data_IF_357050728687
#
_entry.id   IF_357050728687
#
_cell.length_a   1.000
_cell.length_b   1.000
_cell.length_c   1.000
_cell.angle_alpha   90.00
_cell.angle_beta   90.00
_cell.angle_gamma   90.00
#
_symmetry.space_group_name_H-M   'P 1'
#
loop_
_entity.id
_entity.type
_entity.pdbx_description
1 polymer ?
#
# COMPACT_ATOMS: atom_id res chain seq x y z
N UNK A 1 -9.94 7.64 1.79
CA UNK A 1 -10.82 7.10 1.14
C UNK A 1 -10.80 7.12 0.09
N UNK A 2 -10.84 5.97 -0.48
CA UNK A 2 -10.79 5.25 -1.93
C UNK A 2 -12.24 4.40 -2.28
N UNK A 3 -12.54 4.92 -3.07
CA UNK A 3 -13.85 4.63 -4.01
C UNK A 3 -12.76 3.04 -4.99
N UNK A 4 -13.93 1.71 -5.31
CA UNK A 4 -13.67 0.97 -6.21
C UNK A 4 -14.20 1.76 -7.33
N UNK A 5 -13.67 1.00 -7.96
CA UNK A 5 -14.09 1.53 -9.65
C UNK A 5 -15.41 0.98 -9.90
N UNK A 6 -15.99 0.41 -9.08
CA UNK A 6 -17.19 -0.08 -9.30
C UNK A 6 -18.52 0.68 -8.66
N UNK A 7 -17.93 1.34 -8.04
CA UNK A 7 -18.60 2.47 -7.01
C UNK A 7 -19.79 2.65 -7.52
N UNK A 8 -21.35 2.68 -7.33
CA UNK A 8 -22.04 3.06 -7.50
C UNK A 8 -23.41 3.14 -6.93
N UNK A 9 -24.86 3.84 -7.18
CA UNK A 9 -25.98 3.37 -6.35
C UNK A 9 -25.77 4.53 -5.32
N UNK A 10 -24.96 5.07 -4.66
CA UNK A 10 -24.79 5.63 -3.50
C UNK A 10 -23.76 6.96 -3.89
N UNK A 11 -23.99 7.92 -2.56
CA UNK A 11 -22.84 9.01 -2.77
C UNK A 11 -22.37 8.83 -1.66
N UNK A 12 -21.02 9.32 -1.06
CA UNK A 12 -20.54 9.40 0.84
C UNK A 12 -20.28 10.65 0.68
N UNK A 13 -20.56 10.94 1.83
CA UNK A 13 -20.56 12.36 2.26
C UNK A 13 -19.55 12.23 3.99
N UNK A 14 -19.29 13.34 4.23
CA UNK A 14 -18.06 13.64 5.45
C UNK A 14 -19.46 14.76 6.43
N UNK A 15 -19.88 14.23 7.42
CA UNK A 15 -20.68 14.77 8.37
C UNK A 15 -19.49 15.28 9.35
N UNK A 16 -19.98 16.56 9.73
CA UNK A 16 -19.18 17.37 10.49
C UNK A 16 -20.41 18.51 11.57
N UNK A 17 -21.24 18.44 12.69
CA UNK A 17 -21.30 19.48 13.51
C UNK A 17 -22.64 19.71 12.67
N UNK A 18 -23.55 18.41 12.01
CA UNK A 18 -24.73 18.50 11.52
C UNK A 18 -24.14 18.82 10.03
N UNK A 19 -23.69 19.45 9.24
CA UNK A 19 -23.33 19.37 7.79
C UNK A 19 -22.72 18.37 7.00
N UNK A 20 -23.29 17.91 5.90
CA UNK A 20 -22.81 16.90 5.03
C UNK A 20 -21.95 17.81 3.67
N UNK A 21 -20.74 16.89 3.76
CA UNK A 21 -20.31 17.77 2.91
C UNK A 21 -20.01 16.42 1.90
N UNK A 22 -20.18 16.34 0.39
CA UNK A 22 -19.95 15.46 -0.64
C UNK A 22 -18.13 15.08 -0.08
N UNK A 23 -18.02 13.84 -0.41
CA UNK A 23 -16.49 13.24 -0.16
C UNK A 23 -16.56 12.63 -1.61
N UNK A 24 -17.17 11.56 -2.01
CA UNK A 24 -17.61 10.82 -3.11
C UNK A 24 -19.11 11.19 -4.33
N UNK A 25 -19.20 11.71 -5.11
CA UNK A 25 -20.22 11.32 -6.02
C UNK A 25 -20.53 9.88 -6.38
N UNK A 26 -21.81 9.79 -6.83
CA UNK A 26 -22.06 8.45 -8.05
C UNK A 26 -21.40 8.16 -8.85
N UNK A 27 -20.42 7.70 -9.40
CA UNK A 27 -19.76 6.75 -10.52
C UNK A 27 -18.48 8.03 -10.09
N UNK A 28 -17.30 7.82 -8.44
CA UNK A 28 -16.78 8.87 -8.81
C UNK A 28 -15.21 8.36 -9.90
N UNK A 29 -14.04 9.31 -9.74
CA UNK A 29 -13.33 8.49 -10.18
C UNK A 29 -12.47 7.84 -9.30
N UNK A 30 -11.59 6.98 -9.41
CA UNK A 30 -10.93 6.20 -8.50
C UNK A 30 -9.86 6.35 -7.90
N UNK A 31 -9.72 7.83 -7.92
CA UNK A 31 -8.90 8.36 -6.60
C UNK A 31 -8.96 8.69 -5.94
N UNK A 32 -7.92 8.65 -4.78
CA UNK A 32 -8.05 9.27 -3.35
C UNK A 32 -8.44 10.20 -2.65
N UNK A 33 -9.67 10.26 -2.08
CA UNK A 33 -9.99 11.59 -1.50
C UNK A 33 -9.46 11.84 0.24
N UNK A 34 -8.97 12.73 0.55
CA UNK A 34 -8.33 12.81 1.97
C UNK A 34 -8.76 13.97 2.53
N UNK A 35 -8.97 13.72 3.61
CA UNK A 35 -9.67 15.11 4.79
C UNK A 35 -8.66 14.65 6.00
N UNK A 36 -8.81 16.18 6.40
CA UNK A 36 -8.76 16.09 7.97
C UNK A 36 -9.14 16.73 9.07
N UNK A 37 -9.46 16.58 10.14
CA UNK A 37 -10.28 17.17 11.17
C UNK A 37 -9.17 17.50 12.57
N UNK A 38 -9.11 18.44 13.66
CA UNK A 38 -8.67 18.42 14.92
C UNK A 38 -9.08 17.64 15.58
N UNK A 39 -8.19 16.91 16.56
CA UNK A 39 -8.54 15.96 17.77
C UNK A 39 -9.65 15.87 18.23
N UNK A 40 -10.51 16.97 18.83
CA UNK A 40 -11.47 17.48 19.22
C UNK A 40 -12.90 17.41 18.52
N UNK A 41 -12.81 17.34 17.41
CA UNK A 41 -14.01 17.47 16.28
C UNK A 41 -14.21 15.73 16.23
N UNK A 42 -15.56 15.40 16.31
CA UNK A 42 -16.10 14.40 16.15
C UNK A 42 -16.84 14.56 14.66
N UNK A 43 -16.45 13.39 13.39
CA UNK A 43 -16.40 13.56 12.14
C UNK A 43 -17.17 11.99 11.85
N UNK A 44 -18.88 11.94 11.17
CA UNK A 44 -18.28 10.57 10.31
C UNK A 44 -18.65 10.97 8.97
N UNK A 45 -18.56 9.01 8.40
CA UNK A 45 -18.68 9.12 7.05
C UNK A 45 -20.71 8.66 7.07
N UNK A 46 -21.23 9.44 5.96
CA UNK A 46 -22.80 9.19 5.46
C UNK A 46 -22.76 8.76 4.60
N UNK A 47 -23.26 7.70 4.05
CA UNK A 47 -23.66 6.89 2.84
C UNK A 47 -25.03 6.82 2.42
N UNK A 48 -25.22 7.75 1.54
CA UNK A 48 -26.58 8.17 0.83
C UNK A 48 -26.55 7.58 -0.17
N UNK A 49 -27.81 6.22 -0.67
CA UNK A 49 -28.12 5.93 -1.28
C UNK A 49 -29.08 6.57 -2.74
N UNK A 50 -28.43 6.36 -3.96
CA UNK A 50 -28.91 6.78 -4.92
C UNK A 50 -30.36 6.35 -5.14
N UNK A 51 -31.48 6.93 -5.23
CA UNK A 51 -33.01 6.48 -5.54
C UNK A 51 -32.61 6.12 -7.63
N UNK A 52 -33.38 4.99 -7.59
CA UNK A 52 -33.13 4.51 -9.14
C UNK A 52 -34.76 3.57 -9.43
N UNK A 53 -34.99 3.85 -10.83
CA UNK A 53 -36.24 3.16 -11.18
C UNK A 53 -36.49 1.73 -11.66
N UNK A 54 -34.74 1.12 -11.81
CA UNK A 54 -35.01 -0.46 -11.77
C UNK A 54 -34.55 -1.44 -10.94
N UNK A 55 -34.94 -2.27 -10.80
CA UNK A 55 -34.33 -3.57 -10.02
C UNK A 55 -33.07 -3.83 -10.00
N UNK A 56 -32.35 -3.22 -10.54
CA UNK A 56 -30.31 -3.19 -10.71
C UNK A 56 -29.93 -3.34 -10.28
N UNK A 57 -29.11 -3.92 -9.12
CA UNK A 57 -28.10 -4.58 -8.89
C UNK A 57 -27.18 -3.13 -8.57
N UNK A 58 -26.96 -2.14 -7.85
CA UNK A 58 -25.69 -1.29 -7.74
C UNK A 58 -24.64 -1.45 -5.94
N UNK A 59 -24.02 -1.25 -6.39
CA UNK A 59 -23.11 -1.92 -5.24
C UNK A 59 -21.97 -0.38 -5.18
N UNK A 60 -21.75 0.01 -4.31
CA UNK A 60 -21.42 1.44 -3.43
C UNK A 60 -20.04 0.83 -2.86
N UNK A 61 -18.84 0.27 -3.10
CA UNK A 61 -17.66 -0.06 -2.78
C UNK A 61 -16.91 0.42 -2.38
N UNK A 62 -16.00 1.03 -0.87
CA UNK A 62 -14.79 1.86 -0.85
C UNK A 62 -14.23 1.67 0.16
N UNK A 63 -13.16 1.77 0.31
CA UNK A 63 -12.23 1.78 1.82
C UNK A 63 -11.95 2.82 2.18
N UNK A 64 -11.67 3.07 3.07
CA UNK A 64 -11.18 4.04 4.18
C UNK A 64 -10.04 3.71 4.91
N UNK A 65 -9.11 4.49 5.55
CA UNK A 65 -8.22 4.78 6.58
C UNK A 65 -7.90 5.62 7.34
N UNK A 66 -8.08 5.77 8.67
CA UNK A 66 -7.59 6.27 9.45
C UNK A 66 -5.95 6.48 9.98
N UNK A 67 -5.43 8.04 9.43
CA UNK A 67 -4.56 8.28 9.79
C UNK A 67 -4.09 8.98 10.96
N UNK A 68 -2.89 9.18 12.06
CA UNK A 68 -2.57 10.22 12.82
C UNK A 68 -1.71 11.18 12.05
N UNK A 69 -1.23 12.12 12.92
CA UNK A 69 -0.20 13.03 12.21
C UNK A 69 0.77 12.78 11.82
N UNK A 70 1.24 12.80 10.58
CA UNK A 70 2.67 12.32 9.81
C UNK A 70 3.89 13.29 11.20
N UNK A 71 3.73 13.91 11.87
CA UNK A 71 4.68 14.63 12.25
C UNK A 71 5.50 13.54 13.64
N UNK A 72 5.22 12.84 13.94
CA UNK A 72 5.82 11.68 14.89
C UNK A 72 6.30 10.46 14.26
N UNK A 73 7.09 10.38 12.92
CA UNK A 73 7.74 9.60 12.60
C UNK A 73 7.30 7.65 12.69
N UNK A 74 6.61 7.71 13.44
CA UNK A 74 5.90 6.06 13.58
C UNK A 74 5.41 5.94 12.59
N UNK A 75 4.74 6.18 11.71
CA UNK A 75 3.88 5.52 10.76
C UNK A 75 4.89 5.75 9.42
N UNK A 76 5.38 4.00 9.46
CA UNK A 76 5.86 3.88 7.89
C UNK A 76 5.86 4.27 6.61
N UNK A 77 4.71 4.43 6.49
CA UNK A 77 3.91 5.13 5.24
C UNK A 77 4.21 6.91 4.87
N UNK A 78 4.36 7.26 6.03
CA UNK A 78 4.95 8.43 5.98
C UNK A 78 6.09 8.81 5.49
N UNK A 79 6.78 7.87 6.28
CA UNK A 79 8.73 7.98 6.20
C UNK A 79 9.06 7.15 4.71
N UNK A 80 8.23 6.35 3.90
CA UNK A 80 7.95 5.98 2.74
C UNK A 80 7.80 6.71 1.37
N UNK A 81 6.11 7.75 1.77
CA UNK A 81 5.92 8.92 0.94
C UNK A 81 7.59 9.95 1.25
N UNK A 82 7.77 10.09 2.17
CA UNK A 82 9.32 11.06 2.26
C UNK A 82 10.27 10.57 1.41
N UNK A 83 10.70 9.52 1.36
CA UNK A 83 11.90 9.11 0.83
C UNK A 83 11.48 7.85 -0.26
N UNK A 84 10.60 8.18 -1.56
CA UNK A 84 9.65 7.14 -2.08
C UNK A 84 10.93 6.49 -2.88
N UNK A 85 11.51 7.04 -3.88
CA UNK A 85 12.36 6.62 -4.15
C UNK A 85 14.10 6.62 -4.71
N UNK A 86 14.41 6.53 -3.29
CA UNK A 86 16.16 6.69 -2.89
C UNK A 86 15.95 5.30 -2.62
N UNK A 87 17.28 4.41 -3.26
CA UNK A 87 17.42 3.46 -2.37
C UNK A 87 17.20 3.41 -1.26
N UNK A 88 16.81 2.08 -0.55
CA UNK A 88 17.12 1.84 1.03
C UNK A 88 18.07 1.71 1.56
N UNK A 89 18.76 2.50 2.64
CA UNK A 89 20.27 2.18 3.35
C UNK A 89 20.13 0.83 3.84
N UNK A 90 20.92 0.72 4.88
CA UNK A 90 21.26 -1.01 5.20
C UNK A 90 20.15 -1.05 6.61
N UNK A 91 20.36 0.09 7.37
CA UNK A 91 19.25 0.31 8.39
C UNK A 91 17.74 0.39 8.18
N UNK A 92 17.05 0.87 7.15
CA UNK A 92 16.33 0.83 6.45
C UNK A 92 15.67 -0.37 5.75
N UNK A 93 16.42 -1.16 5.43
CA UNK A 93 16.60 -2.72 4.53
C UNK A 93 15.85 -3.62 5.80
N UNK A 94 17.25 -3.32 7.27
CA UNK A 94 17.03 -4.04 8.37
C UNK A 94 15.58 -3.71 8.94
N UNK A 95 15.39 -2.32 9.11
CA UNK A 95 13.77 -2.26 9.69
C UNK A 95 12.80 -2.94 9.02
N UNK A 96 12.89 -2.51 7.40
CA UNK A 96 11.91 -2.77 6.75
C UNK A 96 10.98 -4.14 6.76
N UNK A 97 12.19 -4.94 7.01
CA UNK A 97 11.72 -6.86 7.06
C UNK A 97 11.09 -6.70 8.73
N UNK A 98 10.78 -6.29 9.67
CA UNK A 98 10.30 -6.06 10.85
C UNK A 98 9.18 -5.68 11.05
N UNK A 99 9.33 -4.46 10.58
CA UNK A 99 8.01 -3.53 10.34
C UNK A 99 6.82 -3.74 8.77
N UNK A 100 7.06 -4.19 8.29
CA UNK A 100 6.33 -3.94 6.94
C UNK A 100 5.14 -5.13 7.16
N UNK A 101 4.06 -4.83 6.74
CA UNK A 101 2.93 -5.47 6.08
C UNK A 101 3.04 -6.91 5.80
N UNK A 102 3.83 -6.74 4.55
CA UNK A 102 4.45 -7.88 3.62
C UNK A 102 6.20 -7.82 3.76
N UNK A 103 6.59 -8.97 3.49
CA UNK A 103 8.13 -9.43 3.17
C UNK A 103 7.38 -10.54 2.53
N UNK A 104 8.14 -10.62 1.19
CA UNK A 104 8.35 -11.44 0.06
C UNK A 104 9.63 -11.33 -0.62
N UNK A 105 10.03 -13.17 -0.93
CA UNK A 105 11.24 -12.87 -1.73
C UNK A 105 10.45 -13.47 -2.99
N UNK A 106 11.45 -12.52 -4.26
CA UNK A 106 10.51 -13.09 -5.70
C UNK A 106 11.16 -11.97 -6.59
N UNK A 107 10.46 -12.01 -7.88
CA UNK A 107 11.15 -11.78 -8.77
C UNK A 107 10.29 -10.53 -10.01
N UNK A 108 10.56 -9.93 -10.30
CA UNK A 108 9.86 -8.90 -11.47
C UNK A 108 9.32 -9.51 -12.91
N UNK A 109 8.04 -10.07 -12.90
CA UNK A 109 7.63 -10.39 -13.93
C UNK A 109 7.07 -9.27 -14.85
N UNK A 110 6.61 -7.83 -14.34
CA UNK A 110 6.01 -6.92 -15.39
C UNK A 110 6.19 -5.72 -14.70
N UNK A 111 6.08 -4.67 -15.51
CA UNK A 111 5.70 -3.41 -15.06
C UNK A 111 5.19 -2.72 -15.78
N UNK A 112 4.12 -2.30 -15.32
CA UNK A 112 3.13 -1.40 -16.22
C UNK A 112 2.86 0.38 -15.50
N UNK A 113 2.70 1.24 -16.00
CA UNK A 113 2.82 2.97 -15.73
C UNK A 113 1.03 2.84 -15.93
N UNK A 114 0.84 3.58 -14.79
CA UNK A 114 -0.63 4.37 -14.59
C UNK A 114 -0.56 5.94 -14.56
N UNK A 115 -0.73 6.41 -15.93
CA UNK A 115 -0.30 7.84 -15.39
C UNK A 115 -1.46 8.94 -15.40
N UNK A 116 -2.67 8.20 -15.50
CA UNK A 116 -3.63 9.15 -14.39
C UNK A 116 -3.47 9.07 -12.40
N UNK A 117 -3.23 7.76 -12.00
CA UNK A 117 -2.60 7.75 -10.88
C UNK A 117 -1.63 8.45 -10.21
N UNK A 118 -0.72 8.46 -11.44
CA UNK A 118 0.61 9.07 -11.42
C UNK A 118 1.24 7.76 -10.62
N UNK A 119 0.96 6.14 -11.01
CA UNK A 119 1.80 5.17 -10.26
C UNK A 119 2.05 4.03 -11.41
N UNK A 120 2.85 3.51 -10.96
CA UNK A 120 3.94 2.44 -11.24
C UNK A 120 3.46 0.90 -10.47
N UNK A 121 2.63 -0.01 -11.49
CA UNK A 121 2.56 -1.19 -10.58
C UNK A 121 2.94 -2.43 -11.29
N UNK A 122 4.40 -2.98 -10.17
CA UNK A 122 5.05 -4.24 -10.55
C UNK A 122 4.57 -4.90 -10.01
N UNK A 123 4.31 -6.24 -11.26
CA UNK A 123 3.81 -7.23 -11.43
C UNK A 123 4.89 -8.62 -10.58
N UNK A 124 4.88 -8.87 -9.40
CA UNK A 124 5.60 -9.97 -9.35
C UNK A 124 5.72 -11.66 -9.13
N UNK A 125 6.75 -12.23 -9.07
CA UNK A 125 6.63 -13.78 -8.42
C UNK A 125 7.23 -13.95 -7.02
N UNK A 126 6.42 -14.23 -6.13
CA UNK A 126 6.92 -14.67 -5.24
C UNK A 126 7.32 -16.30 -4.81
N UNK A 127 8.44 -16.80 -4.23
CA UNK A 127 9.00 -17.54 -4.01
C UNK A 127 9.32 -18.13 -3.07
N UNK A 128 8.97 -17.25 -1.96
CA UNK A 128 8.93 -17.34 -0.78
C UNK A 128 8.26 -16.24 -0.03
N UNK A 129 6.77 -16.04 1.01
CA UNK A 129 6.53 -15.54 1.70
C UNK A 129 6.69 -15.65 3.00
N UNK A 130 7.57 -14.43 3.54
CA UNK A 130 8.10 -14.32 4.69
C UNK A 130 7.04 -13.75 5.91
N UNK A 131 6.45 -12.77 5.68
CA UNK A 131 5.31 -12.37 6.20
C UNK A 131 4.05 -11.69 5.44
N UNK A 132 3.20 -11.43 5.63
CA UNK A 132 1.70 -10.99 5.09
C UNK A 132 0.64 -10.99 5.69
N UNK A 133 -0.09 -9.75 6.26
CA UNK A 133 -0.73 -9.51 6.59
C UNK A 133 -2.12 -9.87 6.36
N UNK A 134 -2.17 -9.37 5.03
CA UNK A 134 -3.88 -9.98 3.86
C UNK A 134 -2.87 -10.62 2.73
N UNK A 135 -3.52 -11.63 2.27
CA UNK A 135 -3.51 -12.54 1.13
C UNK A 135 -3.45 -11.69 -0.05
N UNK A 136 -2.09 -11.28 -0.45
CA UNK A 136 -1.63 -10.29 -1.44
C UNK A 136 -0.85 -10.74 -2.69
N UNK A 137 -0.36 -11.68 -2.42
CA UNK A 137 0.80 -12.77 -2.82
C UNK A 137 -0.07 -14.08 -3.05
N UNK A 138 -1.16 -14.73 -3.32
CA UNK A 138 -1.94 -15.28 -3.96
C UNK A 138 -3.01 -15.50 -4.97
N UNK A 139 -2.39 -15.24 -6.13
CA UNK A 139 -3.18 -15.41 -6.74
C UNK A 139 -3.70 -16.16 -8.23
N UNK A 140 -4.85 -16.89 -7.90
CA UNK A 140 -5.18 -18.12 -8.51
C UNK A 140 -4.57 -19.34 -8.32
N UNK A 141 -3.70 -20.01 -7.05
CA UNK A 141 -3.29 -21.09 -6.71
C UNK A 141 -1.49 -20.76 -6.71
N UNK A 142 -0.85 -19.80 -7.57
CA UNK A 142 0.00 -19.18 -7.66
C UNK A 142 0.78 -18.27 -6.68
N UNK A 143 1.65 -18.08 -6.25
CA UNK A 143 2.50 -17.06 -5.31
C UNK A 143 3.01 -15.90 -6.72
N UNK A 144 1.93 -14.72 -6.66
CA UNK A 144 1.89 -13.92 -7.53
C UNK A 144 1.15 -12.53 -6.57
N UNK A 145 1.36 -11.51 -7.43
CA UNK A 145 0.88 -10.67 -7.10
C UNK A 145 1.42 -9.32 -7.38
N UNK A 146 0.59 -7.99 -7.24
CA UNK A 146 1.15 -6.80 -7.32
C UNK A 146 1.46 -5.64 -6.00
N UNK A 147 2.45 -4.75 -6.52
CA UNK A 147 3.23 -3.92 -5.87
C UNK A 147 2.81 -2.46 -6.54
N UNK A 148 2.60 -1.31 -5.72
CA UNK A 148 2.24 -0.40 -6.10
C UNK A 148 3.63 0.48 -5.72
N UNK A 149 4.21 1.55 -6.43
CA UNK A 149 5.13 2.29 -6.49
C UNK A 149 4.69 3.96 -6.91
N UNK A 150 5.54 5.09 -6.98
CA UNK A 150 4.74 6.20 -7.12
C UNK A 150 5.33 6.31 -8.50
N UNK A 151 4.79 7.00 -9.70
CA UNK A 151 5.85 6.70 -11.55
C UNK A 151 7.18 7.40 -11.66
N UNK A 152 6.94 8.47 -10.43
CA UNK A 152 8.25 9.21 -10.74
C UNK A 152 9.67 8.55 -10.13
N UNK A 153 9.18 7.14 -9.55
CA UNK A 153 10.43 6.44 -8.95
C UNK A 153 11.04 5.48 -10.25
N UNK A 154 10.77 5.61 -11.40
CA UNK A 154 10.86 5.21 -12.91
C UNK A 154 11.51 3.55 -12.66
N UNK A 155 10.49 2.82 -12.21
CA UNK A 155 10.82 1.52 -12.03
C UNK A 155 11.36 0.71 -13.22
N UNK A 156 12.10 -0.14 -13.37
CA UNK A 156 11.88 -0.80 -14.82
C UNK A 156 11.83 -2.60 -14.19
N UNK A 157 11.85 -2.90 -15.28
CA UNK A 157 11.94 -4.81 -15.54
C UNK A 157 13.38 -5.13 -15.11
N UNK A 158 13.40 -5.61 -14.56
CA UNK A 158 15.51 -6.29 -14.02
C UNK A 158 15.15 -7.77 -13.57
N UNK A 159 15.85 -8.69 -14.41
CA UNK A 159 16.64 -10.09 -14.23
C UNK A 159 17.11 -9.72 -12.78
N UNK A 160 16.87 -10.83 -11.69
CA UNK A 160 17.48 -11.05 -10.53
C UNK A 160 15.96 -11.80 -8.94
N UNK A 161 16.30 -11.80 -8.19
CA UNK A 161 15.36 -12.22 -6.96
C UNK A 161 15.76 -10.97 -6.04
N UNK A 162 14.70 -10.28 -5.62
CA UNK A 162 14.62 -9.49 -4.60
C UNK A 162 13.91 -9.63 -3.38
N UNK A 163 13.96 -8.82 -2.19
CA UNK A 163 13.19 -8.89 -0.96
C UNK A 163 12.59 -7.70 -1.12
N UNK A 164 11.17 -7.95 -1.28
CA UNK A 164 10.20 -6.84 -1.45
C UNK A 164 9.27 -6.85 -0.15
N UNK A 165 10.00 -5.47 0.57
CA UNK A 165 9.04 -4.80 1.43
C UNK A 165 8.19 -4.12 1.63
N UNK A 166 6.69 -3.89 2.17
CA UNK A 166 5.98 -2.87 1.96
C UNK A 166 5.00 -2.83 2.70
N UNK A 167 3.98 -1.46 2.87
CA UNK A 167 2.82 -1.64 3.39
C UNK A 167 1.51 -1.83 2.74
N UNK A 168 0.29 -2.37 3.71
CA UNK A 168 -0.78 -2.10 2.89
C UNK A 168 -1.91 -0.63 2.79
N UNK A 169 -1.68 -0.17 1.56
CA UNK A 169 -2.53 1.14 1.43
C UNK A 169 -3.93 0.73 0.40
N UNK A 170 -5.53 1.03 1.15
CA UNK A 170 -6.58 0.93 0.44
C UNK A 170 -6.29 -0.57 0.20
N UNK A 171 -6.41 -1.61 0.92
CA UNK A 171 -5.43 -3.15 0.20
C UNK A 171 -5.24 -3.32 -0.55
N UNK A 172 -4.33 -2.39 -0.81
CA UNK A 172 -3.07 -2.60 -2.15
C UNK A 172 -1.64 -2.69 -1.39
N UNK A 173 -1.07 -3.56 -2.23
CA UNK A 173 0.55 -3.50 -1.61
C UNK A 173 1.13 -2.37 -2.29
N UNK A 174 2.34 -1.92 -1.20
CA UNK A 174 2.96 -0.56 -1.62
C UNK A 174 4.38 -0.40 -1.51
N UNK A 175 5.01 -0.04 -2.25
CA UNK A 175 6.59 -0.74 -2.10
C UNK A 175 7.02 -0.03 -0.94
N UNK A 176 8.56 -0.15 0.10
CA UNK A 176 8.71 0.22 1.27
C UNK A 176 10.33 0.06 0.19
N UNK A 177 10.70 -0.90 0.43
CA UNK A 177 12.20 -1.42 -0.09
C UNK A 177 12.30 -2.86 -1.43
N UNK A 178 13.27 -2.43 -2.12
CA UNK A 178 13.24 -3.88 -2.86
C UNK A 178 14.95 -4.04 -3.18
N UNK A 179 15.63 -4.22 -2.19
CA UNK A 179 17.03 -4.76 -2.64
C UNK A 179 17.30 -6.32 -3.85
N UNK A 180 18.23 -6.50 -3.84
CA UNK A 180 18.46 -7.57 -4.12
C UNK A 180 18.64 -8.37 -3.12
N UNK A 181 18.01 -9.70 -3.19
CA UNK A 181 18.29 -10.95 -1.99
C UNK A 181 19.46 -11.04 -1.90
N UNK A 182 20.23 -11.35 -2.74
CA UNK A 182 21.92 -11.23 -2.27
C UNK A 182 22.53 -9.57 -1.44
N UNK A 183 22.20 -8.93 -1.81
CA UNK A 183 22.82 -7.70 -1.10
C UNK A 183 22.18 -7.42 0.18
N UNK A 184 20.88 -8.00 0.37
CA UNK A 184 19.87 -8.33 1.78
C UNK A 184 20.86 -9.37 2.79
N UNK A 185 20.98 -10.32 2.27
CA UNK A 185 22.06 -11.73 3.14
C UNK A 185 22.69 -10.89 3.68
N UNK A 186 23.94 -10.45 2.57
CA UNK A 186 25.15 -9.92 3.20
C UNK A 186 24.88 -8.83 4.19
N UNK A 187 23.72 -7.61 4.27
CA UNK A 187 23.45 -7.18 5.08
C UNK A 187 23.27 -7.73 6.68
N UNK A 188 21.91 -8.68 6.29
CA UNK A 188 21.59 -9.15 7.22
C UNK A 188 22.42 -9.96 8.14
N UNK A 189 23.61 -10.50 7.75
CA UNK A 189 24.29 -11.46 8.19
C UNK A 189 25.60 -10.47 9.30
N UNK A 190 25.62 -9.40 8.70
CA UNK A 190 26.65 -8.25 8.93
C UNK A 190 26.05 -8.28 10.45
N UNK A 191 25.05 -7.80 10.35
CA UNK A 191 24.14 -7.21 11.59
C UNK A 191 23.75 -8.18 12.72
N UNK A 192 23.56 -9.25 11.90
CA UNK A 192 23.44 -10.40 12.77
C UNK A 192 25.10 -10.87 13.82
N UNK A 193 25.73 -10.84 12.99
CA UNK A 193 27.39 -11.03 13.72
C UNK A 193 27.93 -9.75 14.51
N UNK A 194 27.33 -8.69 14.78
CA UNK A 194 27.56 -7.45 15.49
C UNK A 194 26.33 -7.38 16.16
N UNK A 195 25.50 -8.15 16.31
CA UNK A 195 24.20 -8.00 17.65
C UNK A 195 23.40 -7.03 17.02
N UNK A 196 23.34 -6.48 15.93
CA UNK A 196 22.50 -5.04 15.23
C UNK A 196 21.46 -5.10 14.72
N UNK A 197 21.03 -6.44 14.32
CA UNK A 197 19.79 -7.25 13.63
C UNK A 197 18.42 -6.69 14.95
N UNK A 198 17.46 -5.57 13.77
CA UNK A 198 16.52 -5.05 15.06
C UNK A 198 15.33 -6.67 15.18
N UNK A 199 15.50 -7.58 14.18
CA UNK A 199 14.38 -8.63 14.72
C UNK A 199 15.28 -10.14 14.08
N UNK A 200 14.67 -11.31 14.54
CA UNK A 200 15.34 -12.59 13.69
C UNK A 200 14.19 -12.61 12.30
N UNK A 201 14.78 -13.06 11.38
CA UNK A 201 14.59 -13.23 10.27
C UNK A 201 14.97 -15.05 9.39
N UNK A 202 14.20 -15.51 9.11
CA UNK A 202 14.57 -16.75 8.36
C UNK A 202 15.65 -16.50 7.21
N UNK A 203 16.98 -16.52 6.83
CA UNK A 203 17.18 -16.46 6.06
C UNK A 203 17.70 -17.83 5.76
N UNK A 204 17.22 -18.22 4.44
CA UNK A 204 17.72 -19.40 3.88
C UNK A 204 18.35 -19.42 2.09
#
# INVERSE_FOLDING_TARGET
>A
VKPSGTFRGAQLYLEREGVLELLLPEAPRPRVRCFSWPPREKVALFLQATPHRDISRRIAAFRYELRGDCHRGADGLCLAVAGACRPCNDTEILMAICTSDFVIRGSIRSVSNDAELQESLIGVSATRIHRQKFPLFQAGGRPAGSIRTPLRCGVKPGPGTFLFTGWLHFGEAWLSCAPRYRDFQRIYEGARRTRQNPCEFPVD
#
